data_IF_648578351222
#
_entry.id   IF_648578351222
#
_cell.length_a   1.000
_cell.length_b   1.000
_cell.length_c   1.000
_cell.angle_alpha   90.00
_cell.angle_beta   90.00
_cell.angle_gamma   90.00
#
_symmetry.space_group_name_H-M   'P 1'
#
loop_
_entity.id
_entity.type
_entity.pdbx_description
1 polymer ?
#
# COMPACT_ATOMS: atom_id res chain seq x y z
N UNK A 1 5.43 -37.09 -2.88
CA UNK A 1 5.51 -36.60 -3.44
C UNK A 1 6.27 -35.27 -3.63
N UNK A 2 7.00 -34.92 -3.78
CA UNK A 2 7.41 -33.37 -3.58
C UNK A 2 7.68 -32.50 -5.30
N UNK A 3 6.64 -31.53 -5.04
CA UNK A 3 6.49 -30.22 -6.12
C UNK A 3 6.14 -31.09 -7.56
N UNK A 4 4.76 -31.02 -7.68
CA UNK A 4 4.85 -31.14 -8.94
C UNK A 4 3.61 -29.49 -9.26
N UNK A 5 4.82 -28.50 -10.01
CA UNK A 5 4.62 -27.62 -10.64
C UNK A 5 3.52 -28.04 -11.57
N UNK A 6 2.68 -27.37 -11.20
CA UNK A 6 1.17 -27.47 -12.65
C UNK A 6 1.33 -27.39 -14.12
N UNK A 7 1.95 -28.26 -14.77
CA UNK A 7 2.21 -27.84 -16.33
C UNK A 7 1.20 -27.16 -17.15
N UNK A 8 0.10 -27.08 -16.16
CA UNK A 8 -1.46 -26.61 -17.02
C UNK A 8 -2.09 -25.44 -16.33
N UNK A 9 -2.54 -24.24 -16.84
CA UNK A 9 -3.12 -23.10 -16.70
C UNK A 9 -4.00 -23.40 -15.44
N UNK A 10 -4.21 -22.52 -13.97
CA UNK A 10 -4.81 -23.00 -13.09
C UNK A 10 -6.21 -21.83 -12.98
N UNK A 11 -7.14 -21.75 -13.86
CA UNK A 11 -7.84 -20.82 -13.27
C UNK A 11 -8.32 -20.36 -11.88
N UNK A 12 -8.39 -18.77 -11.38
CA UNK A 12 -8.69 -18.68 -10.21
C UNK A 12 -9.26 -17.29 -10.31
N UNK A 13 -10.23 -17.01 -9.07
CA UNK A 13 -11.23 -16.11 -8.74
C UNK A 13 -9.83 -15.30 -7.71
N UNK A 14 -9.28 -13.68 -7.61
CA UNK A 14 -8.84 -12.71 -6.88
C UNK A 14 -9.83 -12.27 -6.50
N UNK A 15 -9.86 -12.36 -5.25
CA UNK A 15 -10.80 -11.09 -4.35
C UNK A 15 -10.04 -10.02 -3.64
N UNK A 16 -10.53 -8.88 -3.24
CA UNK A 16 -9.82 -8.02 -2.26
C UNK A 16 -10.58 -7.52 -1.52
N UNK A 17 -10.89 -7.58 -0.06
CA UNK A 17 -12.07 -7.37 1.28
C UNK A 17 -11.04 -6.48 2.12
N UNK A 18 -12.20 -5.32 2.21
CA UNK A 18 -11.59 -4.16 2.86
C UNK A 18 -12.83 -4.86 4.62
N UNK A 19 -11.47 -4.44 5.43
CA UNK A 19 -12.36 -4.95 6.97
C UNK A 19 -12.83 -6.48 7.22
N UNK A 20 -13.90 -6.89 7.00
CA UNK A 20 -14.54 -7.67 7.40
C UNK A 20 -15.62 -8.03 6.32
N UNK A 21 -15.59 -7.87 5.09
CA UNK A 21 -16.73 -8.21 4.08
C UNK A 21 -17.01 -7.79 3.01
N UNK A 22 -16.31 -6.16 3.09
CA UNK A 22 -16.45 -5.80 1.71
C UNK A 22 -15.30 -5.42 0.50
N UNK A 23 -16.24 -6.64 -0.19
CA UNK A 23 -15.39 -6.89 -1.22
C UNK A 23 -15.17 -5.29 -2.75
N UNK A 24 -14.07 -4.92 -2.67
CA UNK A 24 -13.65 -3.83 -2.87
C UNK A 24 -12.91 -4.07 -4.78
N UNK A 25 -12.55 -5.07 -4.81
CA UNK A 25 -12.14 -5.79 -5.82
C UNK A 25 -11.93 -7.14 -6.17
N UNK A 26 -12.14 -7.66 -7.42
CA UNK A 26 -13.18 -9.35 -8.14
C UNK A 26 -12.22 -9.23 -9.66
N UNK A 27 -11.77 -10.31 -9.42
CA UNK A 27 -10.85 -10.23 -10.96
C UNK A 27 -10.68 -11.98 -11.47
N UNK A 28 -11.26 -12.77 -11.74
CA UNK A 28 -11.11 -13.95 -12.45
C UNK A 28 -9.40 -13.96 -13.63
N UNK A 29 -9.00 -14.93 -13.40
CA UNK A 29 -7.19 -15.07 -13.77
C UNK A 29 -6.92 -16.81 -14.38
N UNK A 30 -6.11 -16.79 -14.84
CA UNK A 30 -5.66 -17.83 -15.38
C UNK A 30 -3.81 -18.52 -15.13
N UNK A 31 -3.39 -18.70 -14.30
CA UNK A 31 -1.75 -18.99 -14.45
C UNK A 31 -1.33 -19.30 -15.58
N UNK A 32 -0.24 -18.68 -15.58
CA UNK A 32 0.79 -18.97 -17.15
C UNK A 32 1.98 -19.00 -16.66
N UNK A 33 3.28 -19.89 -17.15
CA UNK A 33 4.43 -20.32 -17.06
C UNK A 33 5.69 -18.83 -17.14
N UNK A 34 4.71 -17.60 -17.05
CA UNK A 34 5.75 -16.21 -16.58
C UNK A 34 6.55 -15.76 -15.47
N UNK A 35 6.05 -16.44 -14.33
CA UNK A 35 6.61 -16.88 -12.97
C UNK A 35 6.51 -15.67 -12.22
N UNK A 36 5.47 -14.90 -12.52
CA UNK A 36 4.38 -13.84 -12.17
C UNK A 36 3.86 -12.72 -13.16
N UNK A 37 2.67 -12.04 -11.89
CA UNK A 37 2.19 -11.20 -12.66
C UNK A 37 1.90 -9.53 -11.88
N UNK A 38 1.86 -9.08 -11.86
CA UNK A 38 1.28 -7.63 -11.27
C UNK A 38 -0.47 -7.00 -11.23
N UNK A 39 -1.01 -6.92 -10.31
CA UNK A 39 -2.50 -6.53 -10.40
C UNK A 39 -2.46 -5.30 -9.58
N UNK A 40 -2.98 -3.87 -10.08
CA UNK A 40 -3.33 -2.52 -9.58
C UNK A 40 -4.48 -2.50 -9.00
N UNK A 41 -4.55 -2.48 -8.13
CA UNK A 41 -5.79 -2.32 -7.39
C UNK A 41 -6.40 -1.03 -6.78
N UNK A 42 -7.04 -0.09 -6.98
CA UNK A 42 -7.58 1.12 -6.60
C UNK A 42 -8.05 0.96 -5.52
N UNK A 43 -7.14 1.19 -4.84
CA UNK A 43 -7.87 1.38 -2.90
C UNK A 43 -8.74 3.02 -2.55
N UNK A 44 -9.71 3.21 -2.27
CA UNK A 44 -10.53 4.83 -2.11
C UNK A 44 -9.43 5.60 -0.84
N UNK A 45 -9.86 6.87 -1.45
CA UNK A 45 -8.82 8.04 -1.37
C UNK A 45 -8.71 7.93 0.27
N UNK A 46 -9.76 7.64 1.38
CA UNK A 46 -9.92 7.37 2.20
C UNK A 46 -9.82 6.27 3.72
N UNK A 47 -9.76 5.14 2.59
CA UNK A 47 -9.20 3.93 3.64
C UNK A 47 -7.90 3.66 4.08
N UNK A 48 -7.83 2.96 5.03
CA UNK A 48 -6.81 3.34 5.81
C UNK A 48 -7.39 1.79 6.97
N UNK A 49 -6.69 0.29 6.53
CA UNK A 49 -7.38 -0.58 7.52
C UNK A 49 -7.06 -1.99 7.20
N UNK A 50 -7.60 -2.64 7.99
CA UNK A 50 -7.20 -4.25 7.25
C UNK A 50 -7.73 -4.63 6.34
N UNK A 51 -6.85 -5.81 5.38
CA UNK A 51 -8.03 -6.22 4.07
C UNK A 51 -7.36 -7.03 3.98
N UNK A 52 -8.29 -7.93 3.19
CA UNK A 52 -8.04 -9.50 3.03
C UNK A 52 -7.70 -9.73 1.22
N UNK A 53 -6.79 -10.61 1.04
CA UNK A 53 -6.36 -11.01 -0.23
C UNK A 53 -6.62 -12.34 -0.46
N UNK A 54 -8.03 -13.00 -1.33
CA UNK A 54 -8.45 -14.12 -1.43
C UNK A 54 -7.95 -14.47 -2.92
N UNK A 55 -7.77 -15.74 -2.49
CA UNK A 55 -7.70 -16.44 -4.14
C UNK A 55 -8.57 -17.56 -4.09
N UNK A 56 -9.67 -17.78 -5.08
CA UNK A 56 -10.78 -18.87 -4.58
C UNK A 56 -11.16 -19.37 -5.78
N UNK A 57 -12.20 -20.23 -6.02
CA UNK A 57 -12.32 -21.27 -7.18
C UNK A 57 -10.79 -21.68 -7.70
N UNK A 58 -9.81 -21.99 -7.44
CA UNK A 58 -8.66 -22.55 -8.00
C UNK A 58 -9.01 -24.23 -8.83
N UNK A 59 -8.47 -24.04 -9.76
CA UNK A 59 -8.93 -25.00 -10.71
C UNK A 59 -10.80 -25.46 -10.60
N UNK A 60 -11.56 -24.33 -10.64
CA UNK A 60 -12.79 -24.82 -10.55
C UNK A 60 -13.24 -25.47 -9.26
N UNK A 61 -12.50 -25.77 -8.59
CA UNK A 61 -12.69 -26.51 -7.26
C UNK A 61 -13.42 -25.15 -6.42
N UNK A 62 -14.59 -24.95 -5.78
CA UNK A 62 -14.41 -24.25 -5.05
C UNK A 62 -14.29 -24.20 -3.37
N UNK A 63 -13.76 -25.66 -3.18
CA UNK A 63 -12.76 -25.75 -2.05
C UNK A 63 -11.30 -25.30 -2.40
N UNK A 64 -10.81 -25.17 -3.18
CA UNK A 64 -9.27 -25.07 -3.38
C UNK A 64 -9.24 -23.10 -3.37
N UNK A 65 -8.96 -22.84 -2.62
CA UNK A 65 -8.30 -21.36 -2.24
C UNK A 65 -7.54 -21.28 -1.09
N UNK A 66 -6.86 -19.74 -1.21
CA UNK A 66 -6.20 -19.54 -0.59
C UNK A 66 -6.10 -17.84 0.28
N UNK A 67 -6.33 -17.48 1.55
CA UNK A 67 -6.39 -16.07 2.12
C UNK A 67 -4.96 -15.32 2.36
N UNK A 68 -4.96 -14.27 2.58
CA UNK A 68 -3.83 -13.46 3.33
C UNK A 68 -4.34 -12.48 3.95
N UNK A 69 -4.09 -11.75 4.89
CA UNK A 69 -4.50 -10.87 5.90
C UNK A 69 -3.20 -9.56 5.62
N UNK A 70 -3.34 -8.32 5.43
CA UNK A 70 -2.22 -7.10 5.31
C UNK A 70 -3.31 -6.09 5.70
N UNK A 71 -2.62 -4.95 5.39
CA UNK A 71 -3.15 -3.50 6.28
C UNK A 71 -2.66 -2.45 5.02
N UNK A 72 -3.64 -1.76 4.05
CA UNK A 72 -3.66 -0.63 3.59
C UNK A 72 -3.27 0.40 5.07
N UNK A 73 -1.65 1.37 4.56
CA UNK A 73 -1.08 1.70 5.46
C UNK A 73 -1.21 2.64 4.49
N UNK A 74 -1.39 4.23 4.81
CA UNK A 74 -1.37 5.40 3.94
C UNK A 74 -0.23 6.45 5.28
N UNK A 75 0.84 5.79 4.94
CA UNK A 75 1.40 7.30 5.15
C UNK A 75 1.09 8.19 5.11
N UNK A 76 0.65 9.37 6.17
CA UNK A 76 0.82 10.23 5.79
C UNK A 76 2.51 10.99 6.27
N UNK A 77 3.40 11.21 4.90
CA UNK A 77 4.73 11.42 5.01
C UNK A 77 4.98 12.87 6.21
N UNK A 78 5.50 13.08 7.07
CA UNK A 78 5.29 14.22 8.04
C UNK A 78 5.84 15.67 7.11
N UNK A 79 5.11 16.23 7.06
CA UNK A 79 5.75 17.67 6.29
C UNK A 79 6.46 17.82 7.07
N UNK A 80 8.01 18.01 6.41
CA UNK A 80 9.09 18.99 6.96
C UNK A 80 8.56 19.91 7.67
N UNK A 81 9.01 20.38 8.69
CA UNK A 81 8.58 21.45 9.06
C UNK A 81 8.97 23.26 8.88
N UNK A 82 9.09 23.17 7.49
CA UNK A 82 9.91 24.35 6.97
C UNK A 82 9.24 25.99 7.27
N UNK A 83 7.94 26.08 7.81
CA UNK A 83 7.86 27.27 8.32
C UNK A 83 8.60 27.62 9.79
N UNK A 84 8.56 26.49 10.19
CA UNK A 84 9.43 26.43 11.80
C UNK A 84 11.11 27.04 11.38
N UNK A 85 11.62 26.43 10.55
CA UNK A 85 12.63 26.65 10.35
C UNK A 85 13.19 28.16 9.51
N UNK A 86 12.14 28.22 8.50
CA UNK A 86 12.55 29.44 8.10
C UNK A 86 12.37 30.89 9.55
N UNK A 87 11.18 30.52 10.54
CA UNK A 87 11.41 31.36 11.79
C UNK A 87 12.57 31.26 12.33
N UNK A 88 13.28 30.64 12.82
CA UNK A 88 14.64 30.08 13.42
C UNK A 88 15.51 31.03 12.64
N UNK A 89 15.86 30.91 11.44
CA UNK A 89 16.95 31.36 10.20
C UNK A 89 16.01 33.16 10.62
N UNK A 90 15.08 33.68 10.61
CA UNK A 90 14.55 34.85 10.42
C UNK A 90 14.76 35.34 12.64
N UNK A 91 14.48 34.61 13.53
CA UNK A 91 15.28 34.83 14.32
C UNK A 91 16.74 34.71 14.32
N UNK A 92 17.35 34.00 14.38
CA UNK A 92 18.78 33.99 14.84
C UNK A 92 19.73 35.09 13.83
N UNK A 93 19.50 35.37 12.13
CA UNK A 93 19.39 36.48 11.97
C UNK A 93 19.39 38.07 12.75
N UNK A 94 18.63 38.33 13.17
CA UNK A 94 17.78 39.42 14.06
C UNK A 94 18.99 39.16 15.35
N UNK A 95 18.94 38.18 16.08
CA UNK A 95 19.91 38.21 16.97
C UNK A 95 21.47 38.96 16.93
N UNK A 96 22.03 37.99 15.48
CA UNK A 96 23.52 38.56 15.09
C UNK A 96 23.46 40.19 14.88
N UNK A 97 22.36 40.70 13.87
CA UNK A 97 22.21 42.10 12.93
C UNK A 97 21.45 42.79 14.03
N UNK A 98 21.02 42.90 14.58
CA UNK A 98 20.04 43.87 15.40
C UNK A 98 21.67 44.90 16.46
N UNK A 99 22.45 43.60 17.43
CA UNK A 99 23.36 44.23 18.26
C UNK A 99 24.80 44.91 17.30
N UNK A 100 24.66 44.72 15.96
CA UNK A 100 25.77 45.20 15.23
C UNK A 100 25.24 46.49 14.81
N UNK A 101 24.23 47.13 14.35
CA UNK A 101 23.57 47.96 14.20
C UNK A 101 23.31 48.81 15.48
N UNK A 102 23.09 48.62 15.98
CA UNK A 102 22.84 49.27 17.49
C UNK A 102 23.90 50.03 18.34
N UNK A 103 25.66 49.16 17.81
CA UNK A 103 26.93 49.46 18.45
C UNK A 103 27.29 50.82 17.13
N UNK A 104 26.68 50.78 16.12
CA UNK A 104 27.07 52.37 15.02
C UNK A 104 26.25 53.57 15.96
#
# INVERSE_FOLDING_TARGET
MINKTIDSPVSYDLSIIEGRNNVIFHKSGITDSSGGSSIDVPFPSNYTGPITIAFENMHGNSFAGIDFSSVVDRYTVPEFPLGSLLVMIILFSFIILIPKFMKR
#
